data_IF_753418407376
#
_entry.id   IF_753418407376
#
_cell.length_a   1.000
_cell.length_b   1.000
_cell.length_c   1.000
_cell.angle_alpha   90.00
_cell.angle_beta   90.00
_cell.angle_gamma   90.00
#
_symmetry.space_group_name_H-M   'P 1'
#
loop_
_entity.id
_entity.type
_entity.pdbx_description
1 polymer ?
#
# COMPACT_ATOMS: atom_id res chain seq x y z
N UNK A 1 30.88 15.61 -9.11
CA UNK A 1 31.12 14.86 -8.26
C UNK A 1 31.44 15.75 -6.77
N UNK A 2 30.19 15.72 -5.91
CA UNK A 2 30.27 16.80 -4.45
C UNK A 2 31.59 15.93 -3.55
N UNK A 3 32.01 17.37 -2.63
CA UNK A 3 32.81 16.92 -2.04
C UNK A 3 32.63 16.75 -0.59
N UNK A 4 33.20 15.96 0.14
CA UNK A 4 32.45 15.74 1.32
C UNK A 4 32.77 16.56 2.67
N UNK A 5 31.56 17.30 3.29
CA UNK A 5 31.73 18.17 4.00
C UNK A 5 31.98 17.84 5.33
N UNK A 6 31.71 16.85 5.63
CA UNK A 6 32.12 16.65 7.00
C UNK A 6 33.93 16.07 7.14
N UNK A 7 34.26 16.29 8.57
CA UNK A 7 35.81 16.25 8.96
C UNK A 7 35.94 14.50 9.07
N UNK A 8 35.24 13.40 8.85
CA UNK A 8 35.14 12.51 9.03
C UNK A 8 34.21 11.62 7.85
N UNK A 9 34.80 10.11 7.96
CA UNK A 9 34.08 9.53 6.93
C UNK A 9 32.75 9.32 7.80
N UNK A 10 32.69 8.89 8.91
CA UNK A 10 31.68 8.09 9.46
C UNK A 10 30.70 9.17 9.60
N UNK A 11 31.10 9.85 9.58
CA UNK A 11 29.87 11.74 10.46
C UNK A 11 29.14 11.85 8.55
N UNK A 12 29.73 11.54 7.39
CA UNK A 12 29.66 12.00 6.03
C UNK A 12 28.55 10.80 5.80
N UNK A 13 28.88 9.68 6.22
CA UNK A 13 27.99 8.68 6.05
C UNK A 13 26.77 8.02 6.66
N UNK A 14 27.42 8.79 7.64
CA UNK A 14 25.73 8.87 8.93
C UNK A 14 24.80 9.84 8.27
N UNK A 15 25.35 11.46 8.13
CA UNK A 15 24.53 12.01 7.21
C UNK A 15 23.81 11.99 6.05
N UNK A 16 24.18 11.16 5.62
CA UNK A 16 23.66 10.62 4.01
C UNK A 16 22.75 10.04 4.26
N UNK A 17 23.06 8.51 5.18
CA UNK A 17 22.31 7.91 5.56
C UNK A 17 20.82 8.49 6.02
N UNK A 18 20.97 9.29 7.12
CA UNK A 18 19.74 10.20 7.46
C UNK A 18 19.54 11.25 6.71
N UNK A 19 19.87 11.51 5.77
CA UNK A 19 19.18 12.19 4.44
C UNK A 19 18.86 11.42 3.67
N UNK A 20 18.73 10.39 3.41
CA UNK A 20 18.22 9.17 2.43
C UNK A 20 17.45 8.51 3.31
N UNK A 21 16.72 7.84 4.55
CA UNK A 21 15.93 8.01 5.36
C UNK A 21 15.12 8.95 5.15
N UNK A 22 15.11 10.78 6.11
CA UNK A 22 14.51 11.35 5.62
C UNK A 22 13.70 11.43 4.44
N UNK A 23 14.07 11.34 3.08
CA UNK A 23 14.39 11.29 2.23
C UNK A 23 12.34 9.69 1.58
N UNK A 24 13.12 8.52 2.37
CA UNK A 24 12.42 7.67 2.63
C UNK A 24 10.47 8.19 3.21
N UNK A 25 10.93 8.89 4.12
CA UNK A 25 9.71 9.36 5.11
C UNK A 25 8.71 10.18 4.07
N UNK A 26 9.70 10.74 2.80
CA UNK A 26 8.20 12.23 2.51
C UNK A 26 8.22 11.22 0.70
N UNK A 27 9.18 10.12 0.48
CA UNK A 27 9.11 10.03 -1.66
C UNK A 27 8.65 8.56 -1.48
N UNK A 28 7.76 7.99 -2.29
CA UNK A 28 7.61 6.22 -1.88
C UNK A 28 8.41 5.33 -2.89
N UNK A 29 9.22 6.18 -3.14
CA UNK A 29 10.68 5.85 -4.25
C UNK A 29 11.60 5.09 -3.10
N UNK A 30 12.00 3.66 -3.21
CA UNK A 30 12.47 2.57 -3.23
C UNK A 30 13.91 3.07 -3.81
N UNK A 31 14.88 2.97 -3.24
CA UNK A 31 16.08 3.35 -3.87
C UNK A 31 16.57 2.08 -4.42
N UNK A 32 17.32 2.42 -5.56
CA UNK A 32 17.67 1.20 -6.55
C UNK A 32 16.95 0.52 -7.78
N UNK A 33 15.39 0.82 -7.93
CA UNK A 33 14.35 0.58 -9.01
C UNK A 33 14.94 1.58 -10.22
N UNK A 34 14.35 0.56 -11.32
CA UNK A 34 14.92 1.16 -13.09
C UNK A 34 13.99 2.45 -12.69
N UNK A 35 14.58 3.50 -13.37
CA UNK A 35 13.62 4.49 -13.14
C UNK A 35 12.83 4.74 -14.28
N UNK A 36 11.67 4.44 -14.24
CA UNK A 36 10.13 4.51 -14.84
C UNK A 36 9.51 5.65 -15.04
N UNK A 37 10.18 6.73 -15.29
CA UNK A 37 9.08 7.35 -16.47
C UNK A 37 8.01 8.40 -15.78
N UNK A 38 7.98 8.44 -14.47
CA UNK A 38 6.56 8.86 -14.14
C UNK A 38 6.69 10.19 -13.16
N UNK A 39 6.81 11.21 -13.49
CA UNK A 39 6.98 12.29 -12.71
C UNK A 39 5.88 12.43 -11.43
N UNK A 40 6.23 12.19 -9.91
CA UNK A 40 5.63 12.77 -8.92
C UNK A 40 4.54 13.81 -9.19
N UNK A 41 2.90 13.29 -8.81
CA UNK A 41 2.10 14.89 -9.02
C UNK A 41 2.38 15.49 -7.88
N UNK A 42 2.87 16.87 -8.25
CA UNK A 42 2.95 18.09 -6.61
C UNK A 42 1.60 17.82 -5.88
N UNK A 43 2.00 17.78 -4.64
CA UNK A 43 1.38 17.94 -3.61
C UNK A 43 1.59 19.17 -3.47
N UNK A 44 1.11 20.53 -3.23
CA UNK A 44 0.83 21.79 -2.65
C UNK A 44 0.63 21.84 -1.03
N UNK A 45 1.53 21.66 -0.57
CA UNK A 45 1.54 22.14 1.14
C UNK A 45 0.33 23.79 1.05
N UNK A 46 -0.70 23.89 1.75
CA UNK A 46 -1.34 25.21 2.07
C UNK A 46 -0.32 25.46 3.11
N UNK A 47 -0.17 26.90 2.64
CA UNK A 47 0.71 27.79 3.93
C UNK A 47 -0.18 28.41 5.26
N UNK A 48 -0.05 27.82 6.31
CA UNK A 48 -0.69 28.38 7.60
C UNK A 48 0.34 29.34 8.28
N UNK A 49 0.64 30.23 8.20
CA UNK A 49 0.77 31.44 9.01
C UNK A 49 0.29 31.47 9.87
N UNK A 50 0.72 31.26 11.13
CA UNK A 50 0.74 32.18 12.18
C UNK A 50 1.91 31.91 13.68
N UNK A 51 2.38 33.09 14.07
CA UNK A 51 2.91 33.66 14.63
C UNK A 51 2.63 33.25 16.07
N UNK A 52 3.10 33.06 17.62
CA UNK A 52 2.98 32.81 19.06
C UNK A 52 2.55 34.14 19.69
N UNK A 53 1.54 33.75 20.93
CA UNK A 53 1.37 34.95 21.52
C UNK A 53 0.61 34.14 22.78
N UNK A 54 0.55 34.69 24.28
CA UNK A 54 0.29 33.10 25.50
C UNK A 54 -0.37 33.61 26.68
N UNK A 55 -0.81 33.25 27.90
CA UNK A 55 -1.85 31.99 28.34
C UNK A 55 -2.85 32.83 28.76
N UNK A 56 -4.65 31.83 29.07
CA UNK A 56 -5.20 32.04 29.59
C UNK A 56 -5.39 31.22 30.49
N UNK A 57 -5.13 31.31 31.61
CA UNK A 57 -5.91 30.51 33.02
C UNK A 57 -6.99 29.20 32.72
N UNK A 58 -6.94 28.42 33.82
CA UNK A 58 -7.01 27.31 34.00
C UNK A 58 -8.52 27.24 34.54
N UNK A 59 -9.57 26.46 33.87
CA UNK A 59 -10.59 26.05 34.68
C UNK A 59 -10.57 24.04 34.18
N UNK A 60 -10.82 23.53 35.45
CA UNK A 60 -10.98 21.97 35.93
C UNK A 60 -11.25 21.24 34.69
N UNK A 61 -10.59 19.64 34.86
CA UNK A 61 -10.32 18.67 34.27
C UNK A 61 -12.03 18.15 34.08
N UNK A 62 -12.65 18.32 33.17
CA UNK A 62 -13.94 17.70 32.45
C UNK A 62 -13.25 16.64 31.78
N UNK A 63 -13.33 15.49 32.15
CA UNK A 63 -13.21 13.80 31.44
C UNK A 63 -13.39 14.12 29.79
N UNK A 64 -12.52 14.02 28.77
CA UNK A 64 -12.63 14.01 27.66
C UNK A 64 -13.51 12.55 27.30
N UNK A 65 -14.53 12.50 26.57
CA UNK A 65 -15.33 11.57 26.27
C UNK A 65 -13.98 11.02 25.90
N UNK A 66 -14.10 9.49 25.90
CA UNK A 66 -12.69 8.33 25.62
C UNK A 66 -12.69 8.94 23.86
N UNK A 67 -12.62 9.69 23.08
CA UNK A 67 -12.13 9.38 21.77
C UNK A 67 -11.33 8.33 21.71
N UNK A 68 -12.32 7.15 20.94
CA UNK A 68 -11.14 6.22 20.32
C UNK A 68 -10.30 6.52 19.50
N UNK A 69 -9.03 6.39 19.48
CA UNK A 69 -8.01 6.66 18.66
C UNK A 69 -8.07 6.46 17.57
N UNK A 70 -8.65 8.03 16.52
CA UNK A 70 -8.33 8.09 15.47
C UNK A 70 -7.56 6.85 14.76
N UNK A 71 -8.12 6.22 13.84
CA UNK A 71 -7.61 4.79 13.35
C UNK A 71 -5.73 5.80 12.38
N UNK A 72 -4.74 4.40 12.61
CA UNK A 72 -3.63 4.83 11.86
C UNK A 72 -3.75 5.14 10.68
N UNK A 73 -3.32 5.29 9.75
CA UNK A 73 -3.38 5.11 7.82
C UNK A 73 -3.20 3.66 7.81
N UNK A 74 -2.37 2.89 8.14
CA UNK A 74 -1.87 1.64 8.21
C UNK A 74 -3.62 1.31 8.21
N UNK A 75 -4.49 1.44 9.41
CA UNK A 75 -5.80 0.81 9.57
C UNK A 75 -6.83 1.05 8.38
N UNK A 76 -6.53 2.53 8.14
CA UNK A 76 -7.37 3.11 7.12
C UNK A 76 -7.42 2.27 5.56
N UNK A 77 -5.46 2.01 5.38
CA UNK A 77 -5.26 1.50 4.13
C UNK A 77 -5.81 0.07 4.15
N UNK A 78 -5.98 -0.87 5.04
CA UNK A 78 -6.58 -2.37 5.23
C UNK A 78 -7.97 -2.04 4.92
N UNK A 79 -8.54 -0.95 5.82
CA UNK A 79 -10.23 -1.23 5.62
C UNK A 79 -10.42 -0.64 4.03
N UNK A 80 -9.82 0.15 3.88
CA UNK A 80 -9.44 0.63 2.03
C UNK A 80 -9.64 -0.68 1.19
N UNK A 81 -8.35 -1.23 1.37
CA UNK A 81 -8.29 -2.31 0.67
C UNK A 81 -9.26 -3.86 0.54
N UNK A 82 -9.58 -4.50 2.35
CA UNK A 82 -10.71 -5.05 2.33
C UNK A 82 -11.94 -4.33 1.47
N UNK A 83 -12.71 -2.90 1.59
CA UNK A 83 -14.04 -2.86 0.99
C UNK A 83 -13.68 -2.81 -0.66
N UNK A 84 -12.71 -2.40 -1.16
CA UNK A 84 -12.38 -2.82 -2.64
C UNK A 84 -12.67 -3.95 -2.97
N UNK A 85 -11.54 -5.14 -2.47
CA UNK A 85 -12.34 -6.62 -2.30
C UNK A 85 -13.69 -7.01 -2.14
N UNK A 86 -14.20 -6.62 -1.20
CA UNK A 86 -15.92 -6.20 -0.82
C UNK A 86 -16.90 -5.74 -2.07
N UNK A 87 -15.98 -4.84 -2.76
CA UNK A 87 -17.30 -4.19 -3.07
C UNK A 87 -17.03 -3.50 -4.59
N UNK A 88 -15.61 -3.51 -4.53
CA UNK A 88 -15.75 -2.98 -6.08
C UNK A 88 -15.88 -4.36 -7.49
N UNK A 89 -16.65 -3.74 -8.31
CA UNK A 89 -16.85 -4.58 -9.62
C UNK A 89 -15.75 -5.27 -10.01
N UNK A 90 -14.30 -4.24 -10.09
CA UNK A 90 -13.19 -4.65 -10.46
C UNK A 90 -12.19 -3.86 -9.59
N UNK A 91 -12.05 -5.04 -8.71
CA UNK A 91 -11.02 -4.90 -7.75
C UNK A 91 -9.66 -4.54 -8.14
N UNK A 92 -8.99 -3.95 -7.29
CA UNK A 92 -7.68 -3.46 -7.16
C UNK A 92 -6.76 -3.90 -6.13
N UNK A 93 -7.55 -4.17 -5.00
CA UNK A 93 -6.56 -5.61 -4.19
C UNK A 93 -6.37 -6.83 -3.98
N UNK A 94 -5.82 -7.40 -4.00
CA UNK A 94 -5.23 -9.18 -4.20
C UNK A 94 -6.05 -9.84 -2.72
N UNK A 95 -7.32 -10.58 -3.01
CA UNK A 95 -7.65 -10.71 -1.98
C UNK A 95 -6.86 -12.13 -0.94
N UNK A 96 -5.80 -13.06 -1.67
CA UNK A 96 -5.07 -13.63 -1.23
C UNK A 96 -4.21 -13.53 -0.38
N UNK A 97 -3.40 -12.27 -1.20
CA UNK A 97 -2.26 -11.02 -0.81
C UNK A 97 -3.05 -10.61 0.81
N UNK A 98 -4.33 -9.88 1.32
CA UNK A 98 -4.97 -9.79 1.83
C UNK A 98 -5.48 -10.58 3.16
N UNK A 99 -6.25 -11.43 2.63
CA UNK A 99 -6.29 -12.78 3.77
C UNK A 99 -4.99 -13.35 4.36
N UNK A 100 -3.74 -13.23 3.84
CA UNK A 100 -2.57 -13.78 4.59
C UNK A 100 -2.08 -12.83 5.74
N UNK A 101 -2.23 -13.35 7.02
CA UNK A 101 -1.20 -12.58 8.18
C UNK A 101 0.03 -12.74 8.06
N UNK A 102 0.17 -13.28 7.89
CA UNK A 102 2.13 -13.90 7.33
C UNK A 102 2.64 -13.17 6.46
N UNK A 103 2.23 -12.29 5.36
CA UNK A 103 2.72 -12.02 4.18
C UNK A 103 3.72 -11.24 4.89
N UNK A 104 4.67 -11.06 3.71
CA UNK A 104 5.89 -10.44 4.06
C UNK A 104 5.28 -8.87 3.18
N UNK A 105 5.83 -8.03 4.65
CA UNK A 105 5.47 -6.24 4.54
C UNK A 105 4.22 -6.11 4.01
N UNK A 106 4.15 -4.44 3.48
CA UNK A 106 2.73 -4.03 2.93
C UNK A 106 2.16 -4.84 1.90
N UNK A 107 2.23 -5.70 1.54
CA UNK A 107 1.44 -6.95 0.56
C UNK A 107 0.30 -6.71 0.64
N UNK A 108 -0.43 -7.55 2.10
CA UNK A 108 -1.99 -7.05 2.26
C UNK A 108 -2.53 -5.53 1.90
N UNK A 109 -1.75 -4.67 1.91
CA UNK A 109 -2.39 -3.42 1.61
C UNK A 109 -1.95 -2.59 0.08
N UNK A 110 -1.37 -3.64 -0.63
CA UNK A 110 -0.89 -3.62 -2.39
C UNK A 110 -2.37 -3.52 -3.16
N UNK A 111 -2.25 -2.15 -3.54
CA UNK A 111 -3.40 -1.64 -4.30
C UNK A 111 -2.52 -1.63 -5.87
N UNK A 112 -3.26 -2.30 -6.85
CA UNK A 112 -2.82 -2.27 -8.03
C UNK A 112 -3.05 -0.83 -8.79
N UNK A 113 -2.49 -0.49 -9.72
CA UNK A 113 -3.13 0.73 -10.46
C UNK A 113 -3.94 0.85 -11.68
N UNK A 114 -3.89 -0.69 -11.80
CA UNK A 114 -5.06 -0.97 -13.04
C UNK A 114 -5.42 -2.69 -12.66
N UNK A 115 -6.76 -2.71 -12.30
CA UNK A 115 -7.61 -4.07 -12.51
C UNK A 115 -6.92 -5.32 -13.15
N UNK A 116 -6.33 -5.01 -14.84
CA UNK A 116 -5.26 -5.78 -15.15
C UNK A 116 -3.92 -6.45 -14.66
N UNK A 117 -3.27 -5.13 -13.51
CA UNK A 117 -2.27 -5.66 -13.10
C UNK A 117 -2.64 -6.52 -11.79
N UNK A 118 -3.62 -6.33 -10.62
CA UNK A 118 -4.49 -7.54 -10.16
C UNK A 118 -4.24 -8.80 -10.91
N UNK A 119 -5.16 -8.93 -11.90
CA UNK A 119 -5.19 -10.47 -13.05
C UNK A 119 -3.87 -10.94 -12.98
N UNK A 120 -2.78 -10.10 -13.52
CA UNK A 120 -1.21 -10.56 -14.04
C UNK A 120 -0.87 -11.24 -12.63
N UNK A 121 -0.83 -10.53 -11.62
CA UNK A 121 0.07 -10.76 -10.27
C UNK A 121 -0.96 -12.06 -9.84
N UNK A 122 -2.20 -12.36 -9.75
CA UNK A 122 -2.56 -13.24 -9.53
C UNK A 122 -2.54 -14.26 -9.78
N UNK A 123 -2.47 -14.32 -11.73
CA UNK A 123 -2.32 -15.21 -12.61
C UNK A 123 -0.75 -16.10 -11.83
N UNK A 124 0.19 -15.07 -11.90
CA UNK A 124 1.86 -15.69 -11.73
C UNK A 124 1.84 -16.04 -9.80
N UNK A 125 1.52 -15.51 -8.81
CA UNK A 125 1.70 -16.17 -7.65
C UNK A 125 0.78 -17.05 -7.01
N UNK A 126 -0.46 -17.18 -7.43
CA UNK A 126 -1.75 -17.55 -6.55
C UNK A 126 -2.52 -18.24 -7.16
N UNK A 127 -2.48 -18.43 -8.36
CA UNK A 127 -3.46 -19.52 -9.07
C UNK A 127 -3.19 -20.79 -8.90
N UNK A 128 -2.09 -21.67 -8.17
CA UNK A 128 -2.23 -22.41 -7.80
C UNK A 128 -2.22 -22.95 -6.50
N UNK A 129 -2.11 -21.57 -5.53
CA UNK A 129 -2.69 -22.23 -4.04
C UNK A 129 -3.64 -22.89 -3.89
N UNK A 130 -5.07 -23.12 -4.77
CA UNK A 130 -6.27 -24.15 -4.29
C UNK A 130 -6.25 -23.91 -3.00
N UNK A 131 -6.37 -22.86 -2.16
CA UNK A 131 -6.65 -22.10 -0.76
C UNK A 131 -7.34 -20.37 -1.29
N UNK A 132 -8.34 -20.25 -0.67
CA UNK A 132 -8.83 -19.23 -0.75
C UNK A 132 -8.45 -18.20 0.56
N UNK A 133 -7.56 -17.65 1.40
CA UNK A 133 -6.97 -16.91 1.92
C UNK A 133 -7.72 -16.05 2.82
N UNK A 134 -8.86 -15.29 1.77
CA UNK A 134 -9.83 -13.99 2.28
C UNK A 134 -10.61 -15.31 2.55
N UNK A 135 -11.60 -15.97 2.07
CA UNK A 135 -12.98 -16.92 2.22
C UNK A 135 -12.30 -18.30 3.64
N UNK A 136 -11.29 -18.15 3.83
CA UNK A 136 -10.66 -19.36 4.51
C UNK A 136 -11.00 -21.05 4.18
N UNK A 137 -11.21 -20.90 2.53
CA UNK A 137 -12.20 -22.21 2.02
C UNK A 137 -10.79 -23.05 1.31
N UNK A 138 -11.15 -23.98 1.04
CA UNK A 138 -10.21 -25.16 0.39
C UNK A 138 -10.84 -25.51 -1.03
N UNK A 139 -10.46 -26.23 -2.02
CA UNK A 139 -11.02 -26.31 -3.34
C UNK A 139 -9.97 -27.41 -3.87
N UNK A 140 -10.64 -28.47 -4.10
CA UNK A 140 -10.10 -29.84 -4.72
C UNK A 140 -9.36 -29.89 -5.71
N UNK A 141 -10.04 -28.92 -6.84
CA UNK A 141 -9.17 -28.81 -7.92
C UNK A 141 -9.47 -27.32 -8.73
N UNK A 142 -8.27 -27.43 -9.85
CA UNK A 142 -8.01 -25.87 -10.44
C UNK A 142 -9.66 -25.40 -11.05
N UNK A 143 -10.46 -26.20 -11.55
CA UNK A 143 -11.56 -25.39 -12.16
C UNK A 143 -12.20 -24.96 -11.17
N UNK A 144 -12.85 -25.58 -9.62
CA UNK A 144 -13.53 -25.05 -8.53
C UNK A 144 -12.69 -23.88 -7.81
N UNK A 145 -11.85 -23.84 -8.30
CA UNK A 145 -10.58 -22.38 -7.65
C UNK A 145 -10.82 -21.03 -8.56
N UNK A 146 -11.03 -22.03 -9.88
CA UNK A 146 -11.28 -20.96 -10.86
C UNK A 146 -12.47 -20.16 -10.93
N UNK A 147 -13.31 -21.10 -10.60
CA UNK A 147 -14.74 -21.01 -10.45
C UNK A 147 -15.15 -19.98 -9.18
N UNK A 148 -13.90 -20.12 -8.11
CA UNK A 148 -14.69 -19.94 -6.92
C UNK A 148 -13.64 -18.43 -7.23
N UNK A 149 -13.11 -17.94 -7.58
CA UNK A 149 -11.99 -16.43 -7.78
C UNK A 149 -12.81 -15.80 -8.62
N UNK A 150 -13.53 -16.33 -9.49
CA UNK A 150 -15.32 -15.56 -10.25
C UNK A 150 -16.02 -14.85 -9.67
N UNK A 151 -16.81 -15.96 -8.75
CA UNK A 151 -17.71 -15.65 -8.46
C UNK A 151 -17.94 -15.06 -6.96
N UNK A 152 -16.70 -15.31 -5.97
CA UNK A 152 -16.90 -14.73 -5.00
C UNK A 152 -15.78 -13.40 -4.70
N UNK A 153 -14.89 -13.57 -5.69
CA UNK A 153 -13.46 -12.55 -5.77
C UNK A 153 -13.71 -11.43 -6.83
N UNK A 154 -14.88 -11.77 -8.25
CA UNK A 154 -14.40 -11.09 -9.49
C UNK A 154 -13.33 -11.10 -10.20
N UNK A 155 -12.35 -12.39 -10.26
CA UNK A 155 -11.37 -12.35 -10.78
C UNK A 155 -11.61 -13.44 -11.96
N UNK A 156 -11.65 -12.65 -12.98
CA UNK A 156 -11.38 -13.53 -14.39
C UNK A 156 -10.28 -13.80 -14.82
N UNK A 157 -9.26 -14.80 -14.72
CA UNK A 157 -8.10 -14.83 -15.09
C UNK A 157 -8.09 -15.51 -16.14
N UNK A 158 -9.01 -16.07 -16.97
CA UNK A 158 -9.32 -16.81 -18.13
C UNK A 158 -9.04 -15.65 -19.46
N UNK A 159 -9.12 -14.59 -19.20
CA UNK A 159 -8.96 -13.70 -20.66
C UNK A 159 -8.08 -12.78 -20.33
N UNK A 160 -6.52 -13.18 -19.86
CA UNK A 160 -5.44 -12.15 -20.53
C UNK A 160 -4.77 -12.74 -21.52
N UNK A 161 -5.31 -13.55 -22.55
CA UNK A 161 -4.39 -13.68 -23.56
C UNK A 161 -5.07 -13.37 -24.60
N UNK A 162 -6.32 -12.31 -24.57
CA UNK A 162 -6.90 -11.59 -26.06
C UNK A 162 -6.80 -10.79 -26.02
N UNK A 163 -5.91 -9.82 -25.57
CA UNK A 163 -5.89 -8.34 -25.94
C UNK A 163 -4.40 -8.45 -26.31
N UNK A 164 -4.83 -8.23 -27.52
CA UNK A 164 -2.97 -7.70 -28.11
C UNK A 164 -2.21 -7.03 -27.59
N UNK A 165 -0.83 -7.41 -27.53
CA UNK A 165 0.31 -6.64 -26.71
C UNK A 165 0.41 -5.93 -27.66
N UNK A 166 -0.64 -4.31 -27.92
CA UNK A 166 0.00 -2.96 -28.24
C UNK A 166 0.77 -2.18 -27.34
N UNK A 167 1.78 -2.50 -27.10
CA UNK A 167 3.06 -0.80 -26.91
C UNK A 167 2.80 -0.66 -25.60
#
# INVERSE_FOLDING_TARGET
>A
MTWPTSLSVEIEWQRRNEATEAVRLYCDVLEGGPRRGRRPKRIVPIQDTRTPSPPREVMAPAEPPLLAPSPSRHEIALQEAGEDIRTAAKPRACFQCYGNPAGFGNRRLMQYSRHKGLLRHFRAVHLDDRHCNYCNESVDNEMYWRRHTVDKHRLNVRYLGDYPHDL
#
